data_IF_935648732967
#
_entry.id   IF_935648732967
#
_cell.length_a   1.000
_cell.length_b   1.000
_cell.length_c   1.000
_cell.angle_alpha   90.00
_cell.angle_beta   90.00
_cell.angle_gamma   90.00
#
_symmetry.space_group_name_H-M   'P 1'
#
loop_
_entity.id
_entity.type
_entity.pdbx_description
1 polymer ?
#
# COMPACT_ATOMS: atom_id res chain seq x y z
N UNK A 1 15.38 -9.05 22.51
CA UNK A 1 15.05 -9.01 20.57
C UNK A 1 13.88 -9.47 19.91
N UNK A 2 13.53 -7.62 20.63
CA UNK A 2 12.16 -8.17 20.30
C UNK A 2 11.42 -6.84 18.99
N UNK A 3 12.06 -6.77 18.00
CA UNK A 3 12.34 -5.60 16.88
C UNK A 3 11.76 -5.69 15.73
N UNK A 4 11.34 -7.42 15.23
CA UNK A 4 10.94 -7.71 13.74
C UNK A 4 9.79 -7.35 13.63
N UNK A 5 8.70 -7.15 14.42
CA UNK A 5 7.62 -6.58 13.71
C UNK A 5 7.66 -5.19 13.61
N UNK A 6 6.61 -4.61 12.31
CA UNK A 6 6.63 -3.32 11.42
C UNK A 6 5.32 -2.91 12.25
N UNK A 7 4.24 -3.80 11.76
CA UNK A 7 2.65 -3.98 12.50
C UNK A 7 2.37 -5.03 11.92
N UNK A 8 2.23 -5.84 12.84
CA UNK A 8 1.06 -7.42 12.64
C UNK A 8 1.85 -7.98 11.54
N UNK A 9 3.13 -7.78 11.42
CA UNK A 9 3.69 -8.76 10.15
C UNK A 9 4.94 -9.06 10.73
N UNK A 10 5.73 -9.97 10.70
CA UNK A 10 6.52 -10.96 12.00
C UNK A 10 7.75 -11.28 10.62
N UNK A 11 7.35 -11.51 9.19
CA UNK A 11 7.99 -11.71 8.22
C UNK A 11 9.38 -10.87 8.58
N UNK A 12 10.87 -11.65 7.85
CA UNK A 12 11.95 -11.12 7.46
C UNK A 12 11.91 -10.33 6.31
N UNK A 13 10.58 -10.99 5.22
CA UNK A 13 10.92 -11.05 3.72
C UNK A 13 9.77 -9.71 3.67
N UNK A 14 10.71 -8.78 2.56
CA UNK A 14 9.65 -7.71 2.12
C UNK A 14 10.25 -7.60 0.39
N UNK A 15 9.13 -6.97 0.08
CA UNK A 15 9.30 -6.48 -1.59
C UNK A 15 9.39 -4.98 -1.75
N UNK A 16 10.30 -3.94 -2.32
CA UNK A 16 9.87 -2.82 -2.41
C UNK A 16 9.07 -3.01 -3.89
N UNK A 17 7.92 -2.28 -3.90
CA UNK A 17 7.14 -2.22 -4.76
C UNK A 17 7.18 -0.53 -5.52
N UNK A 18 7.16 -0.16 -6.99
CA UNK A 18 6.92 0.72 -7.40
C UNK A 18 6.14 0.78 -8.34
N UNK A 19 5.31 1.54 -8.16
CA UNK A 19 4.16 1.63 -9.61
C UNK A 19 3.95 2.69 -10.53
N UNK A 20 3.90 3.46 -11.57
CA UNK A 20 3.64 4.25 -12.62
C UNK A 20 2.44 3.95 -12.83
N UNK A 21 1.30 5.36 -12.94
CA UNK A 21 0.10 5.86 -13.60
C UNK A 21 0.25 7.20 -14.28
N UNK A 22 1.50 7.01 -15.14
CA UNK A 22 1.46 8.17 -16.15
C UNK A 22 0.97 7.31 -17.50
N UNK A 23 0.28 8.26 -18.24
CA UNK A 23 -0.42 7.52 -18.91
C UNK A 23 -1.69 6.64 -19.17
N UNK A 24 -2.47 6.69 -17.69
CA UNK A 24 -3.59 5.63 -17.07
C UNK A 24 -4.68 7.00 -17.54
N UNK A 25 -5.72 6.81 -17.99
CA UNK A 25 -6.89 7.32 -18.19
C UNK A 25 -7.05 7.78 -16.44
N UNK A 26 -7.40 9.15 -16.10
CA UNK A 26 -7.97 9.50 -14.85
C UNK A 26 -8.77 8.91 -13.91
N UNK A 27 -9.25 8.36 -14.31
CA UNK A 27 -10.49 7.69 -13.56
C UNK A 27 -9.44 6.71 -12.86
N UNK A 28 -8.65 5.55 -13.98
CA UNK A 28 -7.84 4.70 -13.64
C UNK A 28 -6.63 4.77 -12.34
N UNK A 29 -5.89 6.45 -12.52
CA UNK A 29 -5.29 6.84 -11.33
C UNK A 29 -5.96 7.19 -10.42
N UNK A 30 -7.41 7.65 -10.36
CA UNK A 30 -8.11 7.56 -8.83
C UNK A 30 -8.60 6.36 -8.06
N UNK A 31 -8.94 5.35 -8.86
CA UNK A 31 -8.97 3.91 -8.36
C UNK A 31 -7.87 3.49 -7.94
N UNK A 32 -6.57 3.37 -8.50
CA UNK A 32 -5.30 3.40 -7.73
C UNK A 32 -5.03 4.01 -6.63
N UNK A 33 -5.40 5.20 -6.57
CA UNK A 33 -5.30 6.03 -5.44
C UNK A 33 -6.25 4.97 -4.03
N UNK A 34 -7.78 4.36 -4.63
CA UNK A 34 -8.40 4.26 -3.53
C UNK A 34 -7.53 2.92 -3.28
N UNK A 35 -7.40 2.36 -3.84
CA UNK A 35 -6.70 0.34 -3.88
C UNK A 35 -5.34 1.06 -2.51
N UNK A 36 -4.61 1.59 -3.20
CA UNK A 36 -4.23 2.28 -2.32
C UNK A 36 -3.73 2.91 -1.26
N UNK A 37 -4.50 3.79 -1.03
CA UNK A 37 -4.55 4.66 0.50
C UNK A 37 -6.12 4.62 0.48
N UNK A 38 -6.84 3.64 0.67
CA UNK A 38 -8.34 3.84 0.82
C UNK A 38 -9.10 4.84 0.46
N UNK A 39 -10.28 4.99 0.62
CA UNK A 39 -11.51 6.07 0.32
C UNK A 39 -12.03 5.77 1.43
N UNK A 40 -12.43 7.38 2.16
CA UNK A 40 -13.94 7.57 2.68
C UNK A 40 -15.19 7.51 1.95
N UNK A 41 -16.32 6.58 2.11
CA UNK A 41 -17.33 7.03 1.52
C UNK A 41 -18.00 7.38 2.76
N UNK A 42 -19.13 8.83 2.49
CA UNK A 42 -20.50 9.09 3.00
C UNK A 42 -21.45 8.21 2.43
N UNK A 43 -22.76 7.53 3.65
CA UNK A 43 -23.23 7.27 3.56
C UNK A 43 -24.18 7.66 2.88
N UNK A 44 -25.04 7.31 1.97
CA UNK A 44 -26.44 8.04 0.83
C UNK A 44 -27.82 8.52 1.56
N UNK A 45 -28.00 7.34 3.10
CA UNK A 45 -28.79 7.67 3.40
C UNK A 45 -28.85 8.23 5.00
N UNK A 46 -28.43 9.38 5.34
CA UNK A 46 -28.44 9.77 6.56
C UNK A 46 -28.53 9.12 7.65
N UNK A 47 -27.75 8.08 7.59
CA UNK A 47 -26.61 7.16 8.59
C UNK A 47 -25.29 7.99 8.53
N UNK A 48 -24.77 9.01 9.59
CA UNK A 48 -23.55 9.46 9.53
C UNK A 48 -22.33 8.43 9.96
N UNK A 49 -22.40 7.18 9.82
CA UNK A 49 -21.18 6.42 9.84
C UNK A 49 -20.12 6.42 8.54
N UNK A 50 -19.53 7.55 8.32
CA UNK A 50 -18.20 7.53 7.69
C UNK A 50 -17.73 6.27 7.35
N UNK A 51 -17.64 5.47 6.52
CA UNK A 51 -17.28 4.03 6.07
C UNK A 51 -16.16 4.02 5.23
N UNK A 52 -15.13 4.08 6.34
CA UNK A 52 -13.35 4.08 5.26
C UNK A 52 -13.14 2.79 4.71
N UNK A 53 -13.33 2.88 3.76
CA UNK A 53 -12.71 1.48 2.75
C UNK A 53 -11.25 1.34 2.86
N UNK A 54 -10.66 0.45 3.62
CA UNK A 54 -9.09 0.63 4.34
C UNK A 54 -8.35 0.08 2.69
N UNK A 55 -7.61 1.10 2.28
CA UNK A 55 -6.74 0.69 1.30
C UNK A 55 -5.29 -0.40 1.54
N UNK A 56 -4.84 -0.80 0.94
CA UNK A 56 -3.61 -1.35 1.10
C UNK A 56 -2.36 -1.02 2.21
N UNK A 57 -2.36 0.55 2.45
CA UNK A 57 -1.55 1.03 3.31
C UNK A 57 -2.00 0.95 4.73
N UNK A 58 -3.35 -0.22 5.03
CA UNK A 58 -3.74 0.02 6.21
C UNK A 58 -3.52 -1.62 6.70
N UNK A 59 -3.05 -2.61 5.57
CA UNK A 59 -2.23 -3.14 5.99
C UNK A 59 -1.47 -3.59 6.77
N UNK A 60 -1.48 -5.12 7.19
CA UNK A 60 0.03 -5.30 8.37
C UNK A 60 1.18 -5.14 7.70
N UNK A 61 2.21 -4.48 8.32
CA UNK A 61 3.36 -4.55 7.51
C UNK A 61 3.39 -3.70 6.18
N UNK A 62 2.79 -3.26 5.93
CA UNK A 62 3.12 -1.76 4.45
C UNK A 62 3.32 -1.21 5.09
N UNK A 63 4.33 -0.39 4.17
CA UNK A 63 4.80 0.84 4.65
C UNK A 63 5.05 1.87 3.59
N UNK A 64 4.12 3.12 3.52
CA UNK A 64 4.64 3.96 2.54
C UNK A 64 5.98 4.98 2.87
N UNK A 65 6.55 4.70 1.52
CA UNK A 65 7.78 5.44 1.55
C UNK A 65 8.35 6.57 0.47
N UNK A 66 7.19 6.67 -0.22
CA UNK A 66 7.47 7.39 -1.44
C UNK A 66 6.01 7.79 -1.85
N UNK A 67 5.97 8.67 -3.04
CA UNK A 67 4.79 9.08 -3.76
C UNK A 67 3.85 7.47 -4.01
N UNK A 68 4.58 7.01 -5.03
CA UNK A 68 4.47 5.78 -5.52
C UNK A 68 4.74 4.00 -5.18
N UNK A 69 5.72 4.63 -3.72
CA UNK A 69 6.30 3.51 -3.45
C UNK A 69 6.20 3.34 -2.44
N UNK A 70 6.35 1.80 -2.20
CA UNK A 70 5.98 0.90 -1.00
C UNK A 70 6.85 -0.07 -0.55
N UNK A 71 7.28 -0.25 0.41
CA UNK A 71 7.70 -1.58 1.47
C UNK A 71 6.49 -2.17 2.12
N UNK A 72 6.22 -3.73 1.52
CA UNK A 72 5.46 -4.50 1.75
C UNK A 72 5.39 -6.08 2.17
N UNK A 73 5.16 -6.84 2.63
CA UNK A 73 5.03 -8.23 2.35
C UNK A 73 4.98 -9.22 1.03
N UNK A 74 5.45 -10.20 0.72
CA UNK A 74 5.31 -10.55 -0.53
C UNK A 74 4.19 -11.14 -1.26
N UNK A 75 3.09 -11.29 -0.40
CA UNK A 75 2.18 -11.82 -0.55
C UNK A 75 1.61 -10.43 -1.07
N UNK A 76 1.10 -9.53 -0.51
CA UNK A 76 0.88 -8.06 -0.59
C UNK A 76 1.22 -7.60 -1.67
N UNK A 77 2.51 -7.30 -2.07
CA UNK A 77 2.99 -6.96 -2.99
C UNK A 77 2.68 -8.00 -4.87
N UNK A 78 2.43 -9.37 -4.68
CA UNK A 78 1.88 -9.65 -5.83
C UNK A 78 0.27 -9.28 -5.86
N UNK A 79 -0.42 -9.33 -4.75
CA UNK A 79 -1.67 -9.05 -4.41
C UNK A 79 -2.10 -7.53 -5.67
N UNK A 80 -0.99 -6.39 -5.17
CA UNK A 80 -1.25 -5.15 -5.41
C UNK A 80 -0.41 -5.00 -7.05
N UNK A 81 0.30 -5.83 -7.30
CA UNK A 81 1.06 -5.89 -8.69
C UNK A 81 0.19 -6.63 -9.59
N UNK A 82 -0.92 -7.81 -8.93
CA UNK A 82 -1.99 -8.46 -10.08
C UNK A 82 -3.38 -7.16 -10.05
N UNK A 83 -3.44 -6.59 -9.25
CA UNK A 83 -4.68 -5.36 -9.18
C UNK A 83 -4.24 -4.44 -9.84
N UNK A 84 -2.93 -3.87 -10.05
CA UNK A 84 -2.48 -2.73 -10.69
C UNK A 84 -2.67 -2.98 -11.97
N UNK A 85 -1.51 -4.13 -12.43
CA UNK A 85 -1.44 -4.85 -13.82
C UNK A 85 -2.43 -4.62 -14.75
N UNK A 86 -3.87 -5.24 -13.99
CA UNK A 86 -5.21 -5.70 -14.45
C UNK A 86 -5.86 -4.47 -15.07
N UNK A 87 -5.40 -3.06 -14.67
CA UNK A 87 -5.48 -1.73 -14.92
C UNK A 87 -4.85 -1.02 -16.15
N UNK A 88 -3.92 -1.80 -16.39
CA UNK A 88 -2.82 -1.44 -17.22
C UNK A 88 -1.81 -0.25 -16.75
N UNK A 89 -1.72 -0.35 -14.96
CA UNK A 89 -0.76 0.45 -14.42
C UNK A 89 0.36 -0.37 -14.25
N UNK A 90 2.06 0.03 -14.83
CA UNK A 90 3.34 -0.27 -14.94
C UNK A 90 3.64 -0.26 -13.39
N UNK A 91 4.06 -1.79 -12.97
CA UNK A 91 4.58 -1.99 -11.33
C UNK A 91 5.50 -3.08 -11.50
N UNK A 92 6.36 -2.38 -10.85
CA UNK A 92 8.03 -2.99 -10.55
C UNK A 92 8.15 -3.68 -9.55
N UNK A 93 8.26 -4.64 -8.79
CA UNK A 93 8.64 -4.96 -7.36
C UNK A 93 9.79 -6.11 -7.14
N UNK A 94 10.73 -5.68 -5.88
CA UNK A 94 11.94 -6.86 -6.12
C UNK A 94 12.19 -6.93 -4.47
N UNK A 95 12.89 -8.07 -4.18
CA UNK A 95 13.07 -8.37 -2.56
C UNK A 95 14.08 -7.15 -2.23
N UNK A 96 14.04 -6.62 -1.03
CA UNK A 96 14.86 -6.13 -0.45
C UNK A 96 15.33 -6.50 0.92
N UNK A 97 16.33 -6.27 1.80
CA UNK A 97 16.78 -6.08 2.76
C UNK A 97 17.00 -4.84 3.89
N UNK A 98 15.46 -4.23 3.79
CA UNK A 98 15.32 -3.65 4.57
C UNK A 98 14.71 -3.69 6.11
N UNK A 99 15.35 -3.02 7.03
CA UNK A 99 15.48 -3.89 8.40
C UNK A 99 13.73 -3.22 8.94
N UNK A 100 13.32 -3.54 9.98
CA UNK A 100 12.23 -2.86 10.84
C UNK A 100 12.09 -1.62 11.11
N UNK A 101 13.36 -1.65 11.75
CA UNK A 101 13.84 -0.42 12.38
C UNK A 101 14.26 1.00 11.55
N UNK A 102 14.68 0.67 10.60
CA UNK A 102 14.51 1.44 9.51
C UNK A 102 13.37 2.17 8.73
N UNK A 103 12.38 1.12 8.51
CA UNK A 103 10.79 1.63 8.14
C UNK A 103 10.39 1.82 8.58
N UNK A 104 10.53 2.15 10.56
CA UNK A 104 9.27 2.75 11.88
C UNK A 104 9.89 4.25 11.12
N UNK A 105 11.10 4.55 10.81
CA UNK A 105 11.13 6.08 10.30
C UNK A 105 10.37 6.88 9.20
N UNK A 106 9.83 6.08 8.30
CA UNK A 106 8.40 6.16 7.88
C UNK A 106 7.03 6.56 8.40
N UNK A 107 6.80 5.33 9.06
CA UNK A 107 5.39 5.48 10.18
C UNK A 107 5.19 6.81 10.68
N UNK A 108 6.27 7.09 10.81
CA UNK A 108 6.02 8.79 11.82
C UNK A 108 5.76 9.46 11.33
N UNK A 109 5.70 9.60 9.60
CA UNK A 109 5.44 10.68 8.84
C UNK A 109 3.97 10.80 8.35
N UNK A 110 3.10 9.75 8.90
CA UNK A 110 1.65 9.60 8.64
C UNK A 110 0.93 10.38 8.83
#
# INVERSE_FOLDING_TARGET
MEWMVIEGYSGSERRLLSYDVRGVARPVASRVCHIVFGRVRRGENGDAAERIERGFIHRPGVVWIGQSVLVLPPRDADELTGRLRSMGVRVVHEPVGISALSLRSFLRLR
#
